data_IF_968257462092
#
_entry.id   IF_968257462092
#
_cell.length_a   1.000
_cell.length_b   1.000
_cell.length_c   1.000
_cell.angle_alpha   90.00
_cell.angle_beta   90.00
_cell.angle_gamma   90.00
#
_symmetry.space_group_name_H-M   'P 1'
#
loop_
_entity.id
_entity.type
_entity.pdbx_description
1 polymer ?
2 non-polymer ?
3 water ?
#
# COMPACT_ATOMS: atom_id res chain seq x y z
N UNK A 14 6.01 -11.41 -0.18
CA UNK A 14 6.67 -10.71 -1.31
C UNK A 14 5.93 -11.01 -2.60
N UNK A 15 5.82 -10.02 -3.47
CA UNK A 15 5.30 -10.28 -4.81
C UNK A 15 6.11 -11.39 -5.50
N UNK A 16 5.43 -12.33 -6.14
CA UNK A 16 6.09 -13.39 -6.91
C UNK A 16 6.67 -12.94 -8.26
N UNK A 17 7.71 -13.63 -8.70
CA UNK A 17 8.25 -13.44 -10.04
C UNK A 17 7.15 -13.72 -11.06
N UNK A 18 7.01 -12.81 -12.06
CA UNK A 18 5.96 -12.99 -13.06
C UNK A 18 6.24 -14.13 -14.03
N UNK A 19 7.50 -14.53 -14.22
CA UNK A 19 7.76 -15.63 -15.15
C UNK A 19 7.82 -16.99 -14.44
N UNK A 20 8.63 -17.15 -13.41
CA UNK A 20 8.74 -18.45 -12.77
C UNK A 20 7.72 -18.66 -11.69
N UNK A 21 7.26 -17.57 -11.07
CA UNK A 21 6.15 -17.67 -10.06
C UNK A 21 6.54 -18.65 -8.96
N UNK A 22 7.83 -18.77 -8.69
CA UNK A 22 8.30 -19.64 -7.61
C UNK A 22 9.37 -18.97 -6.77
N UNK A 23 9.67 -17.71 -7.02
CA UNK A 23 10.65 -16.98 -6.25
C UNK A 23 10.13 -15.57 -6.07
N UNK A 24 10.61 -14.89 -5.04
CA UNK A 24 10.30 -13.48 -4.86
C UNK A 24 10.92 -12.67 -5.99
N UNK A 25 10.16 -11.71 -6.52
CA UNK A 25 10.73 -10.77 -7.48
C UNK A 25 11.80 -9.92 -6.80
N UNK A 26 12.84 -9.58 -7.55
CA UNK A 26 13.86 -8.69 -7.02
C UNK A 26 14.08 -7.45 -7.87
N UNK A 27 13.66 -7.49 -9.14
CA UNK A 27 13.84 -6.38 -10.07
C UNK A 27 12.54 -6.15 -10.83
N UNK A 28 12.37 -4.92 -11.30
CA UNK A 28 11.21 -4.57 -12.11
C UNK A 28 11.72 -4.00 -13.43
N UNK A 29 11.12 -4.46 -14.53
CA UNK A 29 11.46 -3.96 -15.87
C UNK A 29 10.27 -3.24 -16.45
N UNK A 30 10.39 -1.94 -16.63
CA UNK A 30 9.28 -1.19 -17.22
C UNK A 30 8.96 -1.65 -18.64
N UNK A 31 9.99 -1.87 -19.48
CA UNK A 31 9.76 -2.21 -20.89
C UNK A 31 8.97 -3.49 -21.01
N UNK A 32 9.24 -4.47 -20.14
CA UNK A 32 8.52 -5.72 -20.06
C UNK A 32 7.33 -5.65 -19.12
N UNK A 33 7.20 -4.57 -18.34
CA UNK A 33 6.14 -4.46 -17.35
C UNK A 33 6.10 -5.73 -16.49
N UNK A 34 7.28 -6.10 -15.97
CA UNK A 34 7.48 -7.42 -15.35
C UNK A 34 8.22 -7.30 -14.04
N UNK A 35 7.72 -7.98 -13.02
CA UNK A 35 8.49 -8.24 -11.81
C UNK A 35 9.19 -9.58 -11.95
N UNK A 36 10.49 -9.59 -11.71
CA UNK A 36 11.29 -10.79 -11.97
C UNK A 36 12.25 -11.06 -10.82
N UNK A 37 12.47 -12.34 -10.54
CA UNK A 37 13.51 -12.75 -9.62
C UNK A 37 14.84 -12.60 -10.32
N UNK A 38 15.94 -12.84 -9.61
CA UNK A 38 17.22 -12.51 -10.23
C UNK A 38 17.54 -13.43 -11.41
N UNK A 39 17.27 -14.74 -11.27
CA UNK A 39 17.64 -15.60 -12.39
C UNK A 39 16.74 -15.36 -13.59
N UNK A 40 15.44 -15.13 -13.39
CA UNK A 40 14.59 -14.86 -14.55
C UNK A 40 14.97 -13.54 -15.22
N UNK A 41 15.34 -12.53 -14.43
CA UNK A 41 15.82 -11.29 -15.00
C UNK A 41 17.02 -11.52 -15.92
N UNK A 42 17.97 -12.35 -15.48
CA UNK A 42 19.14 -12.64 -16.30
C UNK A 42 18.73 -13.39 -17.58
N UNK A 43 17.82 -14.37 -17.47
CA UNK A 43 17.44 -15.15 -18.65
C UNK A 43 16.68 -14.32 -19.65
N UNK A 44 15.86 -13.37 -19.17
CA UNK A 44 15.05 -12.58 -20.07
C UNK A 44 15.93 -11.59 -20.84
N UNK A 45 16.91 -10.99 -20.18
CA UNK A 45 17.66 -9.94 -20.82
C UNK A 45 18.97 -10.42 -21.46
N UNK A 46 19.35 -11.68 -21.28
CA UNK A 46 20.44 -12.28 -22.04
C UNK A 46 19.94 -12.88 -23.34
N UNK A 47 18.64 -12.77 -23.60
CA UNK A 47 18.05 -13.44 -24.74
C UNK A 47 18.60 -12.94 -26.08
N UNK A 48 19.02 -11.67 -26.16
CA UNK A 48 19.48 -11.01 -27.40
C UNK A 48 19.87 -9.59 -27.00
N UNK A 49 20.54 -8.89 -27.92
CA UNK A 49 21.07 -7.52 -27.65
C UNK A 49 19.92 -6.56 -27.35
N UNK A 50 18.80 -6.69 -28.07
CA UNK A 50 17.68 -5.78 -27.93
C UNK A 50 17.18 -5.80 -26.49
N UNK A 51 16.91 -7.00 -25.97
CA UNK A 51 16.40 -7.12 -24.61
C UNK A 51 17.45 -6.67 -23.61
N UNK A 52 18.74 -6.87 -23.93
CA UNK A 52 19.79 -6.58 -22.97
C UNK A 52 19.91 -5.10 -22.71
N UNK A 53 19.27 -4.28 -23.51
CA UNK A 53 19.32 -2.86 -23.27
C UNK A 53 18.27 -2.40 -22.29
N UNK A 54 17.36 -3.29 -21.86
CA UNK A 54 16.30 -2.88 -20.92
C UNK A 54 16.92 -2.35 -19.64
N UNK A 55 16.46 -1.19 -19.19
CA UNK A 55 16.80 -0.66 -17.88
C UNK A 55 15.87 -1.24 -16.83
N UNK A 56 16.44 -1.82 -15.77
CA UNK A 56 15.68 -2.42 -14.68
C UNK A 56 16.00 -1.72 -13.35
N UNK A 57 15.08 -1.86 -12.40
CA UNK A 57 15.27 -1.26 -11.09
C UNK A 57 15.01 -2.29 -10.01
N UNK A 58 15.65 -2.09 -8.87
CA UNK A 58 15.41 -2.93 -7.71
C UNK A 58 13.96 -2.80 -7.26
N UNK A 59 13.37 -3.91 -6.82
CA UNK A 59 12.05 -3.88 -6.19
C UNK A 59 12.20 -3.31 -4.78
N UNK A 60 11.21 -2.51 -4.35
CA UNK A 60 11.18 -1.93 -3.01
C UNK A 60 11.51 -2.97 -1.95
N UNK A 61 12.51 -2.69 -1.12
CA UNK A 61 12.85 -3.60 -0.03
C UNK A 61 11.97 -3.41 1.21
N UNK A 62 11.02 -2.48 1.17
CA UNK A 62 10.06 -2.35 2.26
C UNK A 62 8.82 -3.20 1.96
N UNK A 63 8.08 -2.87 0.91
CA UNK A 63 6.87 -3.63 0.59
C UNK A 63 7.16 -4.83 -0.31
N UNK A 64 8.23 -4.73 -1.09
CA UNK A 64 8.70 -5.82 -1.98
C UNK A 64 7.66 -6.07 -3.08
N UNK A 65 6.72 -5.15 -3.27
CA UNK A 65 5.65 -5.34 -4.29
C UNK A 65 5.62 -4.18 -5.29
N UNK A 66 6.67 -3.36 -5.37
CA UNK A 66 6.62 -2.21 -6.28
C UNK A 66 8.04 -1.87 -6.65
N UNK A 67 8.26 -1.21 -7.80
CA UNK A 67 9.64 -0.82 -8.14
C UNK A 67 10.12 0.25 -7.18
N UNK A 68 11.39 0.18 -6.82
CA UNK A 68 12.00 1.23 -6.01
C UNK A 68 12.23 2.51 -6.85
N UNK A 69 12.12 3.66 -6.20
CA UNK A 69 12.40 4.94 -6.82
C UNK A 69 13.42 5.78 -6.05
N UNK A 70 13.70 5.47 -4.79
CA UNK A 70 14.61 6.25 -3.97
C UNK A 70 15.52 5.31 -3.23
N UNK A 71 16.79 5.67 -3.13
CA UNK A 71 17.75 4.91 -2.34
C UNK A 71 18.05 5.69 -1.07
N UNK A 72 17.87 5.04 0.07
CA UNK A 72 18.26 5.70 1.34
C UNK A 72 19.46 4.94 1.90
N UNK A 73 20.61 5.58 1.94
CA UNK A 73 21.81 4.90 2.42
C UNK A 73 21.76 4.73 3.92
N UNK A 74 21.19 5.71 4.63
CA UNK A 74 21.01 5.57 6.08
C UNK A 74 20.22 4.30 6.42
N UNK A 75 19.10 4.07 5.74
CA UNK A 75 18.32 2.85 5.97
C UNK A 75 18.85 1.65 5.19
N UNK A 76 19.86 1.82 4.34
CA UNK A 76 20.37 0.75 3.45
C UNK A 76 19.22 0.08 2.68
N UNK A 77 18.39 0.90 2.05
CA UNK A 77 17.14 0.42 1.46
C UNK A 77 16.78 1.21 0.21
N UNK A 78 16.44 0.48 -0.85
CA UNK A 78 15.75 1.04 -1.99
C UNK A 78 14.24 0.94 -1.78
N UNK A 79 13.55 2.08 -1.89
CA UNK A 79 12.14 2.18 -1.56
C UNK A 79 11.30 2.72 -2.72
N UNK A 80 10.11 2.16 -2.89
CA UNK A 80 9.16 2.74 -3.82
C UNK A 80 8.70 4.13 -3.31
N UNK A 81 7.94 4.84 -4.15
CA UNK A 81 7.53 6.21 -3.78
C UNK A 81 6.70 6.20 -2.50
N UNK A 82 5.73 5.28 -2.42
CA UNK A 82 4.83 5.23 -1.28
C UNK A 82 5.56 4.79 -0.01
N UNK A 83 6.42 3.77 -0.10
CA UNK A 83 7.20 3.38 1.07
C UNK A 83 8.19 4.47 1.49
N UNK A 84 8.77 5.17 0.51
CA UNK A 84 9.68 6.26 0.83
C UNK A 84 8.97 7.36 1.63
N UNK A 85 7.73 7.65 1.26
CA UNK A 85 6.99 8.68 2.00
C UNK A 85 6.57 8.15 3.38
N UNK A 86 6.09 6.91 3.45
CA UNK A 86 5.63 6.40 4.73
C UNK A 86 6.79 6.32 5.72
N UNK A 87 7.92 5.80 5.28
CA UNK A 87 9.04 5.59 6.20
C UNK A 87 9.63 6.91 6.69
N UNK A 88 9.78 7.88 5.79
CA UNK A 88 10.47 9.10 6.18
C UNK A 88 9.58 10.18 6.76
N UNK A 89 8.26 9.94 6.90
CA UNK A 89 7.42 10.86 7.63
C UNK A 89 7.19 10.40 9.07
N UNK A 90 7.79 9.28 9.47
CA UNK A 90 7.44 8.65 10.73
C UNK A 90 7.80 9.52 11.93
N UNK A 91 8.92 10.22 11.90
CA UNK A 91 9.37 10.94 13.09
C UNK A 91 10.53 11.84 12.70
N UNK A 92 11.04 12.73 13.58
CA UNK A 92 12.03 13.72 13.11
C UNK A 92 13.36 13.13 12.71
N UNK A 94 13.77 10.10 11.04
CA UNK A 94 13.54 9.59 9.70
C UNK A 94 13.39 10.74 8.71
N UNK A 95 12.76 11.83 9.14
CA UNK A 95 12.46 13.00 8.27
C UNK A 95 13.76 13.60 7.71
N UNK A 96 14.87 13.53 8.43
CA UNK A 96 16.12 14.16 7.90
C UNK A 96 16.89 13.26 6.94
N UNK A 97 16.44 12.03 6.68
CA UNK A 97 17.21 11.17 5.80
C UNK A 97 17.26 11.77 4.40
N UNK A 98 18.46 11.80 3.84
CA UNK A 98 18.71 12.22 2.47
C UNK A 98 18.62 11.00 1.57
N UNK A 99 17.81 11.11 0.56
CA UNK A 99 17.67 10.00 -0.37
C UNK A 99 18.07 10.39 -1.78
N UNK A 100 18.48 9.39 -2.54
CA UNK A 100 18.92 9.65 -3.88
C UNK A 100 17.87 9.14 -4.82
N UNK A 101 17.30 10.05 -5.60
CA UNK A 101 16.34 9.58 -6.61
C UNK A 101 17.05 8.63 -7.57
N UNK B 16 -18.40 4.68 24.57
CA UNK B 16 -18.45 6.11 24.97
C UNK B 16 -17.37 6.44 26.01
N UNK B 17 -17.03 7.72 26.13
CA UNK B 17 -16.03 8.15 27.12
C UNK B 17 -16.52 7.90 28.54
N UNK B 18 -15.64 7.34 29.39
CA UNK B 18 -16.07 7.02 30.74
C UNK B 18 -16.17 8.23 31.67
N UNK B 19 -15.46 9.32 31.39
CA UNK B 19 -15.60 10.52 32.20
C UNK B 19 -16.46 11.56 31.53
N UNK B 20 -16.18 11.79 30.23
CA UNK B 20 -16.95 12.75 29.38
C UNK B 20 -18.38 12.22 29.13
N UNK B 21 -18.50 10.96 28.73
CA UNK B 21 -19.81 10.27 28.64
C UNK B 21 -20.66 10.88 27.53
N UNK B 22 -20.12 11.86 26.84
CA UNK B 22 -20.80 12.52 25.74
C UNK B 22 -19.89 12.71 24.54
N UNK B 23 -18.83 11.90 24.45
CA UNK B 23 -17.91 11.90 23.33
C UNK B 23 -17.43 10.48 23.06
N UNK B 24 -17.05 10.22 21.81
CA UNK B 24 -16.57 8.89 21.45
C UNK B 24 -15.20 8.64 22.06
N UNK B 25 -15.01 7.49 22.72
CA UNK B 25 -13.71 7.17 23.35
C UNK B 25 -12.65 6.87 22.29
N UNK B 26 -11.46 7.47 22.39
CA UNK B 26 -10.36 7.24 21.41
C UNK B 26 -9.05 6.80 22.08
N UNK B 27 -9.02 6.71 23.42
CA UNK B 27 -7.82 6.34 24.15
C UNK B 27 -8.21 5.38 25.25
N UNK B 28 -7.40 4.34 25.45
CA UNK B 28 -7.61 3.38 26.52
C UNK B 28 -6.44 3.50 27.48
N UNK B 29 -6.74 3.61 28.78
CA UNK B 29 -5.70 3.69 29.81
C UNK B 29 -5.88 2.50 30.74
N UNK B 30 -4.93 1.57 30.70
CA UNK B 30 -5.03 0.40 31.56
C UNK B 30 -4.96 0.77 33.02
N UNK B 31 -4.06 1.69 33.38
CA UNK B 31 -3.86 2.04 34.80
C UNK B 31 -5.14 2.59 35.41
N UNK B 32 -5.90 3.35 34.63
CA UNK B 32 -7.18 3.88 35.05
C UNK B 32 -8.35 2.95 34.70
N UNK B 33 -8.12 1.82 34.03
CA UNK B 33 -9.20 0.99 33.49
C UNK B 33 -10.27 1.86 32.81
N UNK B 34 -9.85 2.72 31.88
CA UNK B 34 -10.79 3.69 31.36
C UNK B 34 -10.66 3.85 29.85
N UNK B 35 -11.80 4.06 29.21
CA UNK B 35 -11.88 4.47 27.82
C UNK B 35 -12.23 5.95 27.81
N UNK B 36 -11.35 6.78 27.24
CA UNK B 36 -11.53 8.23 27.25
C UNK B 36 -11.50 8.81 25.86
N UNK B 37 -12.26 9.90 25.69
CA UNK B 37 -12.07 10.75 24.52
C UNK B 37 -10.74 11.47 24.65
N UNK B 38 -10.38 12.21 23.60
CA UNK B 38 -9.07 12.83 23.56
C UNK B 38 -8.95 13.97 24.56
N UNK B 39 -10.03 14.74 24.73
CA UNK B 39 -9.99 15.85 25.67
C UNK B 39 -9.87 15.34 27.10
N UNK B 40 -10.76 14.42 27.50
CA UNK B 40 -10.68 13.86 28.84
C UNK B 40 -9.35 13.16 29.09
N UNK B 41 -8.84 12.46 28.07
CA UNK B 41 -7.54 11.75 28.18
C UNK B 41 -6.44 12.76 28.57
N UNK B 42 -6.44 13.94 27.94
CA UNK B 42 -5.44 14.97 28.22
C UNK B 42 -5.65 15.59 29.60
N UNK B 43 -6.89 15.84 29.99
CA UNK B 43 -7.13 16.44 31.31
C UNK B 43 -6.82 15.47 32.45
N UNK B 44 -7.16 14.19 32.30
CA UNK B 44 -6.82 13.22 33.35
C UNK B 44 -5.31 13.17 33.52
N UNK B 45 -4.60 13.00 32.41
CA UNK B 45 -3.20 12.66 32.48
C UNK B 45 -2.30 13.89 32.55
N UNK B 46 -2.88 15.10 32.53
CA UNK B 46 -2.15 16.33 32.82
C UNK B 46 -2.25 16.74 34.28
N UNK B 47 -2.93 15.96 35.14
CA UNK B 47 -3.26 16.47 36.47
C UNK B 47 -2.03 16.59 37.37
N UNK B 48 -1.02 15.74 37.20
CA UNK B 48 0.17 15.70 38.05
C UNK B 48 1.17 14.77 37.39
N UNK B 49 2.38 14.74 37.92
CA UNK B 49 3.48 13.90 37.40
C UNK B 49 3.13 12.40 37.46
N UNK B 50 2.30 11.99 38.43
CA UNK B 50 2.05 10.56 38.61
C UNK B 50 1.09 10.06 37.54
N UNK B 51 0.02 10.81 37.28
CA UNK B 51 -0.92 10.44 36.24
C UNK B 51 -0.31 10.61 34.84
N UNK B 52 0.67 11.49 34.71
CA UNK B 52 1.27 11.71 33.39
C UNK B 52 2.16 10.55 32.98
N UNK B 53 2.52 9.66 33.91
CA UNK B 53 3.30 8.49 33.57
C UNK B 53 2.45 7.32 33.07
N UNK B 54 1.12 7.45 33.04
CA UNK B 54 0.26 6.36 32.60
C UNK B 54 0.50 6.07 31.13
N UNK B 55 0.68 4.80 30.79
CA UNK B 55 0.78 4.42 29.38
C UNK B 55 -0.62 4.21 28.80
N UNK B 56 -0.89 4.90 27.69
CA UNK B 56 -2.21 4.83 27.01
C UNK B 56 -2.00 4.51 25.51
N UNK B 57 -2.97 3.81 24.93
CA UNK B 57 -2.94 3.38 23.53
C UNK B 57 -4.27 3.78 22.92
N UNK B 58 -4.26 3.97 21.61
CA UNK B 58 -5.47 4.27 20.88
C UNK B 58 -6.45 3.11 20.98
N UNK B 59 -7.73 3.41 20.85
CA UNK B 59 -8.75 2.37 20.84
C UNK B 59 -8.83 1.76 19.44
N UNK B 60 -9.13 0.47 19.36
CA UNK B 60 -9.26 -0.22 18.09
C UNK B 60 -10.26 0.48 17.21
N UNK B 61 -9.86 0.85 15.99
CA UNK B 61 -10.74 1.55 15.08
C UNK B 61 -11.65 0.62 14.30
N UNK B 62 -11.55 -0.68 14.54
CA UNK B 62 -12.44 -1.65 13.91
C UNK B 62 -13.67 -1.93 14.78
N UNK B 63 -13.45 -2.45 15.98
CA UNK B 63 -14.57 -2.70 16.87
C UNK B 63 -14.93 -1.50 17.74
N UNK B 64 -13.96 -0.62 17.97
CA UNK B 64 -14.21 0.59 18.80
C UNK B 64 -14.62 0.17 20.21
N UNK B 65 -14.17 -1.00 20.65
CA UNK B 65 -14.48 -1.49 21.99
C UNK B 65 -13.31 -2.20 22.67
N UNK B 66 -12.08 -1.96 22.25
CA UNK B 66 -10.94 -2.65 22.83
C UNK B 66 -9.69 -1.83 22.56
N UNK B 67 -8.65 -1.98 23.37
CA UNK B 67 -7.40 -1.28 23.10
C UNK B 67 -6.73 -1.81 21.85
N UNK B 68 -6.16 -0.90 21.08
CA UNK B 68 -5.40 -1.28 19.89
C UNK B 68 -4.07 -1.90 20.30
N UNK B 69 -3.67 -2.94 19.58
CA UNK B 69 -2.38 -3.56 19.78
C UNK B 69 -1.47 -3.45 18.57
N UNK B 70 -2.02 -3.28 17.37
CA UNK B 70 -1.22 -3.23 16.16
C UNK B 70 -1.68 -2.09 15.26
N UNK B 71 -0.72 -1.43 14.63
CA UNK B 71 -1.01 -0.40 13.65
C UNK B 71 -0.73 -0.96 12.27
N UNK B 72 -1.71 -0.88 11.39
CA UNK B 72 -1.55 -1.30 10.00
C UNK B 72 -1.63 -0.04 9.13
N UNK B 73 -0.51 0.33 8.54
CA UNK B 73 -0.47 1.54 7.66
C UNK B 73 -1.25 1.29 6.37
N UNK B 74 -1.15 0.11 5.76
CA UNK B 74 -1.91 -0.12 4.53
C UNK B 74 -3.41 0.03 4.76
N UNK B 75 -3.89 -0.32 5.96
CA UNK B 75 -5.29 -0.17 6.30
C UNK B 75 -5.59 1.17 6.97
N UNK B 76 -4.58 1.98 7.29
CA UNK B 76 -4.76 3.20 8.08
C UNK B 76 -5.58 2.97 9.34
N UNK B 77 -5.27 1.87 10.06
CA UNK B 77 -6.11 1.44 11.17
C UNK B 77 -5.27 0.99 12.35
N UNK B 78 -5.73 1.31 13.55
CA UNK B 78 -5.21 0.72 14.77
C UNK B 78 -6.19 -0.35 15.19
N UNK B 79 -5.68 -1.53 15.50
CA UNK B 79 -6.53 -2.69 15.70
C UNK B 79 -6.12 -3.44 16.96
N UNK B 80 -7.12 -3.89 17.71
CA UNK B 80 -6.90 -4.83 18.80
C UNK B 80 -6.42 -6.17 18.24
N UNK B 81 -5.96 -7.04 19.15
CA UNK B 81 -5.38 -8.32 18.72
C UNK B 81 -6.39 -9.16 17.96
N UNK B 82 -7.65 -9.19 18.40
CA UNK B 82 -8.69 -9.94 17.72
C UNK B 82 -9.00 -9.35 16.33
N UNK B 83 -9.26 -8.03 16.27
CA UNK B 83 -9.62 -7.46 14.97
C UNK B 83 -8.46 -7.57 14.00
N UNK B 84 -7.23 -7.39 14.49
CA UNK B 84 -6.06 -7.56 13.64
C UNK B 84 -5.99 -8.96 13.03
N UNK B 85 -6.20 -10.01 13.86
CA UNK B 85 -6.13 -11.38 13.35
C UNK B 85 -7.29 -11.67 12.40
N UNK B 86 -8.49 -11.18 12.71
CA UNK B 86 -9.64 -11.38 11.83
C UNK B 86 -9.48 -10.71 10.46
N UNK B 87 -9.04 -9.45 10.46
CA UNK B 87 -8.87 -8.70 9.22
C UNK B 87 -7.76 -9.31 8.34
N UNK B 88 -6.65 -9.71 8.94
CA UNK B 88 -5.47 -10.12 8.18
C UNK B 88 -5.42 -11.59 7.85
N UNK B 89 -6.25 -12.43 8.49
CA UNK B 89 -6.43 -13.82 8.10
C UNK B 89 -7.50 -14.03 7.03
N UNK B 90 -8.18 -12.98 6.59
CA UNK B 90 -9.35 -13.16 5.73
C UNK B 90 -8.99 -13.71 4.34
N UNK B 91 -7.94 -13.20 3.74
CA UNK B 91 -7.57 -13.57 2.35
C UNK B 91 -6.09 -13.37 2.07
N UNK B 92 -5.61 -13.88 0.94
CA UNK B 92 -4.18 -13.76 0.64
C UNK B 92 -3.58 -12.32 0.58
N UNK B 94 -4.69 -9.44 2.29
CA UNK B 94 -4.66 -8.89 3.64
C UNK B 94 -3.63 -9.63 4.45
N UNK B 95 -3.43 -10.91 4.14
CA UNK B 95 -2.41 -11.68 4.83
C UNK B 95 -1.02 -11.10 4.65
N UNK B 96 -0.84 -10.30 3.60
CA UNK B 96 0.51 -9.75 3.26
C UNK B 96 0.77 -8.39 3.92
N UNK B 97 -0.19 -7.86 4.69
CA UNK B 97 0.01 -6.55 5.31
C UNK B 97 1.08 -6.61 6.39
N UNK B 98 1.86 -5.55 6.47
CA UNK B 98 2.82 -5.37 7.56
C UNK B 98 2.22 -4.50 8.65
N UNK B 99 2.31 -4.95 9.88
CA UNK B 99 1.78 -4.18 11.00
C UNK B 99 2.89 -3.93 12.01
N UNK B 100 2.77 -2.84 12.75
CA UNK B 100 3.74 -2.60 13.84
C UNK B 100 3.02 -2.65 15.19
N UNK B 101 3.76 -2.97 16.25
CA UNK B 101 3.02 -2.91 17.51
C UNK B 101 2.80 -1.53 17.95
N UNK B 104 3.03 2.80 23.42
CA UNK B 104 2.39 3.44 24.57
C UNK B 104 2.02 4.86 24.41
N UNK C 14 -1.95 -9.53 -21.01
CA UNK C 14 -2.58 -8.84 -19.85
C UNK C 14 -2.06 -9.41 -18.53
N UNK C 15 -1.80 -8.55 -17.57
CA UNK C 15 -1.29 -9.00 -16.26
C UNK C 15 -2.37 -9.81 -15.54
N UNK C 16 -1.97 -10.93 -14.95
CA UNK C 16 -2.91 -11.78 -14.21
C UNK C 16 -3.23 -11.26 -12.81
N UNK C 17 -4.46 -11.54 -12.37
CA UNK C 17 -4.92 -11.27 -11.01
C UNK C 17 -3.99 -11.89 -9.96
N UNK C 18 -3.56 -11.08 -8.98
CA UNK C 18 -2.60 -11.53 -7.98
C UNK C 18 -3.19 -12.61 -7.07
N UNK C 19 -4.51 -12.71 -7.02
CA UNK C 19 -5.19 -13.63 -6.10
C UNK C 19 -5.52 -14.98 -6.74
N UNK C 20 -6.30 -14.96 -7.83
CA UNK C 20 -6.74 -16.21 -8.45
C UNK C 20 -5.87 -16.60 -9.63
N UNK C 21 -5.14 -15.64 -10.19
CA UNK C 21 -4.16 -15.95 -11.27
C UNK C 21 -4.83 -16.78 -12.37
N UNK C 22 -6.13 -16.55 -12.56
CA UNK C 22 -6.94 -17.23 -13.60
C UNK C 22 -7.71 -16.21 -14.46
N UNK C 23 -7.73 -14.94 -14.02
CA UNK C 23 -8.44 -13.88 -14.73
C UNK C 23 -7.46 -12.74 -14.95
N UNK C 24 -7.69 -11.96 -16.00
CA UNK C 24 -6.92 -10.73 -16.16
C UNK C 24 -7.28 -9.75 -15.03
N UNK C 25 -6.28 -9.01 -14.55
CA UNK C 25 -6.60 -8.01 -13.54
C UNK C 25 -7.34 -6.85 -14.19
N UNK C 26 -8.21 -6.21 -13.42
CA UNK C 26 -8.93 -5.02 -13.87
C UNK C 26 -8.76 -3.81 -12.96
N UNK C 27 -8.35 -3.99 -11.70
CA UNK C 27 -8.13 -2.86 -10.79
C UNK C 27 -6.82 -3.06 -10.06
N UNK C 28 -6.29 -1.95 -9.57
CA UNK C 28 -5.10 -1.94 -8.73
C UNK C 28 -5.46 -1.32 -7.39
N UNK C 29 -5.15 -2.03 -6.30
CA UNK C 29 -5.32 -1.49 -4.95
C UNK C 29 -3.94 -1.18 -4.38
N UNK C 30 -3.64 0.09 -4.17
CA UNK C 30 -2.32 0.42 -3.60
C UNK C 30 -2.17 -0.06 -2.16
N UNK C 31 -3.25 0.01 -1.38
CA UNK C 31 -3.17 -0.42 0.02
C UNK C 31 -2.73 -1.87 0.10
N UNK C 32 -3.31 -2.71 -0.76
CA UNK C 32 -2.96 -4.12 -0.85
C UNK C 32 -1.76 -4.37 -1.76
N UNK C 33 -1.32 -3.33 -2.50
CA UNK C 33 -0.20 -3.52 -3.47
C UNK C 33 -0.60 -4.72 -4.35
N UNK C 34 -1.80 -4.66 -4.92
CA UNK C 34 -2.39 -5.82 -5.57
C UNK C 34 -3.08 -5.46 -6.88
N UNK C 35 -2.88 -6.31 -7.89
CA UNK C 35 -3.68 -6.32 -9.12
C UNK C 35 -4.73 -7.41 -8.98
N UNK C 36 -6.00 -7.03 -9.11
CA UNK C 36 -7.08 -7.96 -8.89
C UNK C 36 -8.06 -7.96 -10.06
N UNK C 37 -8.70 -9.12 -10.26
CA UNK C 37 -9.84 -9.15 -11.15
C UNK C 37 -11.08 -8.62 -10.43
N UNK C 38 -12.16 -8.42 -11.21
CA UNK C 38 -13.43 -7.87 -10.67
C UNK C 38 -13.94 -8.74 -9.52
N UNK C 39 -13.89 -10.07 -9.67
CA UNK C 39 -14.38 -11.01 -8.63
C UNK C 39 -13.51 -10.91 -7.37
N UNK C 40 -12.19 -11.02 -7.52
CA UNK C 40 -11.27 -10.97 -6.39
C UNK C 40 -11.26 -9.60 -5.73
N UNK C 41 -11.44 -8.52 -6.50
CA UNK C 41 -11.54 -7.18 -5.91
C UNK C 41 -12.78 -7.08 -5.03
N UNK C 42 -13.88 -7.67 -5.48
CA UNK C 42 -15.10 -7.60 -4.70
C UNK C 42 -14.97 -8.43 -3.42
N UNK C 43 -14.38 -9.62 -3.53
CA UNK C 43 -14.28 -10.52 -2.38
C UNK C 43 -13.27 -10.01 -1.36
N UNK C 44 -12.16 -9.41 -1.82
CA UNK C 44 -11.17 -8.87 -0.89
C UNK C 44 -11.76 -7.71 -0.10
N UNK C 45 -12.46 -6.79 -0.78
CA UNK C 45 -12.88 -5.56 -0.12
C UNK C 45 -14.25 -5.64 0.53
N UNK C 46 -14.96 -6.76 0.41
CA UNK C 46 -16.15 -7.00 1.21
C UNK C 46 -15.85 -7.77 2.48
N UNK C 47 -14.57 -8.05 2.75
CA UNK C 47 -14.24 -8.92 3.87
C UNK C 47 -14.64 -8.33 5.22
N UNK C 48 -14.68 -6.98 5.31
CA UNK C 48 -14.91 -6.29 6.57
C UNK C 48 -14.90 -4.79 6.30
N UNK C 49 -15.18 -4.01 7.34
CA UNK C 49 -15.33 -2.58 7.18
C UNK C 49 -14.00 -1.90 6.89
N UNK C 50 -12.90 -2.41 7.45
CA UNK C 50 -11.60 -1.79 7.25
C UNK C 50 -11.18 -1.91 5.80
N UNK C 51 -11.25 -3.13 5.24
CA UNK C 51 -10.85 -3.37 3.85
C UNK C 51 -11.76 -2.65 2.86
N UNK C 52 -13.02 -2.45 3.21
CA UNK C 52 -13.91 -1.79 2.26
C UNK C 52 -13.52 -0.35 2.04
N UNK C 53 -12.71 0.26 2.92
CA UNK C 53 -12.28 1.64 2.71
C UNK C 53 -11.18 1.81 1.66
N UNK C 54 -10.63 0.73 1.10
CA UNK C 54 -9.50 0.87 0.19
C UNK C 54 -9.91 1.57 -1.10
N UNK C 55 -9.11 2.53 -1.52
CA UNK C 55 -9.25 3.17 -2.82
C UNK C 55 -8.50 2.36 -3.88
N UNK C 56 -9.21 1.97 -4.93
CA UNK C 56 -8.68 1.25 -6.05
C UNK C 56 -8.79 2.10 -7.32
N UNK C 57 -8.00 1.74 -8.33
CA UNK C 57 -8.04 2.39 -9.64
C UNK C 57 -8.11 1.31 -10.71
N UNK C 58 -8.75 1.69 -11.83
CA UNK C 58 -8.86 0.77 -13.00
C UNK C 58 -7.47 0.63 -13.62
N UNK C 59 -7.13 -0.60 -14.02
CA UNK C 59 -5.84 -0.92 -14.65
C UNK C 59 -5.78 -0.30 -16.05
N UNK C 60 -4.56 0.13 -16.43
CA UNK C 60 -4.32 0.72 -17.73
C UNK C 60 -4.90 -0.15 -18.84
N UNK C 61 -5.71 0.46 -19.72
CA UNK C 61 -6.37 -0.26 -20.81
C UNK C 61 -5.47 -0.41 -22.03
N UNK C 62 -4.29 0.18 -22.03
CA UNK C 62 -3.34 -0.04 -23.10
C UNK C 62 -2.44 -1.25 -22.79
N UNK C 63 -1.65 -1.14 -21.71
CA UNK C 63 -0.70 -2.20 -21.31
C UNK C 63 -1.40 -3.26 -20.45
N UNK C 64 -2.49 -2.88 -19.77
CA UNK C 64 -3.27 -3.80 -18.91
C UNK C 64 -2.35 -4.47 -17.87
N UNK C 65 -1.19 -3.87 -17.61
CA UNK C 65 -0.21 -4.40 -16.61
C UNK C 65 0.19 -3.35 -15.55
N UNK C 66 -0.42 -2.17 -15.58
CA UNK C 66 -0.07 -1.11 -14.62
C UNK C 66 -1.32 -0.32 -14.22
N UNK C 67 -1.36 0.30 -13.02
CA UNK C 67 -2.53 1.08 -12.61
C UNK C 67 -2.66 2.33 -13.49
N UNK C 68 -3.90 2.67 -13.86
CA UNK C 68 -4.16 3.85 -14.70
C UNK C 68 -3.94 5.12 -13.90
N UNK C 69 -3.38 6.13 -14.56
CA UNK C 69 -3.16 7.43 -13.96
C UNK C 69 -3.97 8.54 -14.61
N UNK C 70 -4.33 8.41 -15.89
CA UNK C 70 -5.04 9.45 -16.62
C UNK C 70 -6.17 8.86 -17.43
N UNK C 71 -7.28 9.59 -17.49
CA UNK C 71 -8.39 9.27 -18.35
C UNK C 71 -8.30 10.18 -19.57
N UNK C 72 -8.37 9.58 -20.76
CA UNK C 72 -8.46 10.36 -21.99
C UNK C 72 -9.82 10.02 -22.58
N UNK C 73 -10.76 10.96 -22.51
CA UNK C 73 -12.09 10.66 -23.02
C UNK C 73 -12.09 10.57 -24.54
N UNK C 74 -11.24 11.35 -25.21
CA UNK C 74 -11.12 11.24 -26.66
C UNK C 74 -10.69 9.85 -27.08
N UNK C 75 -9.82 9.20 -26.28
CA UNK C 75 -9.44 7.83 -26.61
C UNK C 75 -10.33 6.82 -25.94
N UNK C 76 -11.23 7.27 -25.08
CA UNK C 76 -12.03 6.38 -24.26
C UNK C 76 -11.15 5.34 -23.56
N UNK C 77 -10.09 5.82 -22.92
CA UNK C 77 -9.05 4.96 -22.36
C UNK C 77 -8.57 5.51 -21.03
N UNK C 78 -8.47 4.62 -20.04
CA UNK C 78 -7.72 4.89 -18.81
C UNK C 78 -6.31 4.34 -18.96
N UNK C 79 -5.30 5.19 -18.67
CA UNK C 79 -3.93 4.92 -19.09
C UNK C 79 -2.96 5.17 -17.95
N UNK C 80 -1.95 4.29 -17.82
CA UNK C 80 -0.87 4.50 -16.86
C UNK C 80 -0.02 5.68 -17.32
N UNK C 81 0.88 6.13 -16.44
CA UNK C 81 1.72 7.27 -16.84
C UNK C 81 2.51 6.97 -18.11
N UNK C 82 3.14 5.80 -18.16
CA UNK C 82 3.97 5.47 -19.32
C UNK C 82 3.13 5.38 -20.59
N UNK C 83 1.97 4.70 -20.53
CA UNK C 83 1.18 4.53 -21.75
C UNK C 83 0.59 5.87 -22.19
N UNK C 84 0.22 6.70 -21.22
CA UNK C 84 -0.28 8.02 -21.57
C UNK C 84 0.77 8.83 -22.31
N UNK C 85 2.03 8.81 -21.85
CA UNK C 85 3.06 9.58 -22.53
C UNK C 85 3.37 9.02 -23.91
N UNK C 86 3.41 7.69 -24.03
CA UNK C 86 3.71 7.08 -25.33
C UNK C 86 2.61 7.40 -26.36
N UNK C 87 1.35 7.21 -25.97
CA UNK C 87 0.23 7.34 -26.90
C UNK C 87 0.11 8.78 -27.39
N UNK C 88 0.25 9.75 -26.49
CA UNK C 88 0.06 11.16 -26.78
C UNK C 88 1.29 11.88 -27.28
N UNK C 89 2.43 11.23 -27.34
CA UNK C 89 3.56 11.81 -28.04
C UNK C 89 3.73 11.21 -29.43
N UNK C 90 2.83 10.31 -29.87
CA UNK C 90 3.07 9.61 -31.13
C UNK C 90 3.03 10.55 -32.34
N UNK C 91 2.28 11.69 -32.26
CA UNK C 91 2.11 12.60 -33.38
C UNK C 91 1.39 13.86 -32.94
N UNK C 92 1.34 14.92 -33.77
CA UNK C 92 0.72 16.18 -33.32
C UNK C 92 -0.77 16.09 -33.05
N UNK C 94 -2.37 13.36 -31.67
CA UNK C 94 -2.51 12.78 -30.33
C UNK C 94 -2.01 13.73 -29.25
N UNK C 95 -1.09 14.62 -29.61
CA UNK C 95 -0.53 15.58 -28.62
C UNK C 95 -1.66 16.47 -28.08
N UNK C 96 -2.63 16.80 -28.94
CA UNK C 96 -3.69 17.74 -28.58
C UNK C 96 -4.67 17.14 -27.59
N UNK C 97 -4.49 15.85 -27.29
CA UNK C 97 -5.45 15.15 -26.40
C UNK C 97 -5.49 15.80 -25.02
N UNK C 98 -6.70 15.96 -24.47
CA UNK C 98 -6.89 16.55 -23.12
C UNK C 98 -7.17 15.38 -22.16
N UNK C 99 -6.39 15.26 -21.10
CA UNK C 99 -6.54 14.14 -20.18
C UNK C 99 -6.73 14.65 -18.75
N UNK C 100 -7.43 13.86 -17.94
CA UNK C 100 -7.71 14.25 -16.56
C UNK C 100 -7.18 13.19 -15.59
N UNK C 101 -6.79 13.61 -14.35
CA UNK C 101 -6.40 12.59 -13.36
C UNK C 101 -7.44 11.51 -13.01
N UNK C 104 -9.44 7.62 -7.74
CA UNK C 104 -9.40 6.37 -6.99
C UNK C 104 -10.67 6.17 -6.24
N UNK C 105 -11.24 4.97 -6.25
CA UNK C 105 -12.51 4.67 -5.57
C UNK C 105 -12.43 3.49 -4.58
#
# INVERSE_FOLDING_TARGET
>A
SXLKEASNESGTWARACDTCRSAACTVYCEADSAYLCTTCDARVHAANRVASRHERVRVCQSCESAPAAFLCKADAASLCTACDAEIHSANPXARRHQRVPXXPLSANSCSSXAPSETDAD
>B
SXLKEASNESGTWARACDTCRSAACTVYCEADSAYLCTTCDARVHAANRVASRHERVRVCQSCESAPAAFLCKADAASLCTACDAEIHSANPXARRHQRVPXXPLSANSCSSXAPSETDAD
>C
SXLKEASNESGTWARACDTCRSAACTVYCEADSAYLCTTCDARVHAANRVASRHERVRVCQSCESAPAAFLCKADAASLCTACDAEIHSANPXARRHQRVPXXPLSANSCSSXAPSETDAD
#
